data_IF_856685749689
#
_entry.id   IF_856685749689
#
_cell.length_a   1.000
_cell.length_b   1.000
_cell.length_c   1.000
_cell.angle_alpha   90.00
_cell.angle_beta   90.00
_cell.angle_gamma   90.00
#
_symmetry.space_group_name_H-M   'P 1'
#
loop_
_entity.id
_entity.type
_entity.pdbx_description
1 polymer ?
#
# COMPACT_ATOMS: atom_id res chain seq x y z
N UNK A 1 27.07 -9.22 -14.95
CA UNK A 1 27.43 -10.98 -15.58
C UNK A 1 27.09 -11.25 -17.21
N UNK A 2 26.12 -10.56 -17.54
CA UNK A 2 25.47 -10.42 -18.73
C UNK A 2 26.43 -9.55 -20.04
N UNK A 3 27.14 -8.68 -19.43
CA UNK A 3 28.44 -7.76 -20.35
C UNK A 3 29.83 -8.92 -20.43
N UNK A 4 29.95 -9.40 -19.94
CA UNK A 4 31.31 -10.70 -20.13
C UNK A 4 30.90 -11.75 -20.76
N UNK A 5 29.46 -12.41 -20.95
CA UNK A 5 29.27 -13.24 -21.48
C UNK A 5 28.68 -12.75 -23.29
N UNK A 6 28.44 -11.46 -23.88
CA UNK A 6 28.30 -11.15 -24.50
C UNK A 6 29.53 -10.78 -25.63
N UNK A 7 30.72 -10.06 -24.65
CA UNK A 7 31.92 -10.25 -25.33
C UNK A 7 32.46 -10.98 -25.62
N UNK A 8 32.93 -12.30 -24.50
CA UNK A 8 33.13 -13.67 -25.04
C UNK A 8 32.27 -14.51 -26.15
N UNK A 9 31.00 -13.91 -26.45
CA UNK A 9 30.01 -14.64 -27.57
C UNK A 9 30.93 -13.99 -28.73
N UNK A 10 31.19 -12.71 -28.63
CA UNK A 10 31.46 -11.86 -29.69
C UNK A 10 32.96 -12.42 -30.71
N UNK A 11 33.46 -12.65 -29.78
CA UNK A 11 35.03 -13.55 -29.98
C UNK A 11 34.96 -14.95 -30.38
N UNK A 12 33.78 -15.69 -29.44
CA UNK A 12 33.55 -16.93 -30.26
C UNK A 12 33.09 -17.19 -31.66
N UNK A 13 32.40 -16.01 -31.96
CA UNK A 13 31.59 -15.67 -33.23
C UNK A 13 32.95 -15.59 -34.25
N UNK A 14 33.80 -14.97 -33.98
CA UNK A 14 34.67 -14.46 -35.22
C UNK A 14 35.51 -15.92 -35.33
N UNK A 15 35.76 -16.52 -34.00
CA UNK A 15 36.81 -17.94 -34.40
C UNK A 15 36.16 -18.89 -34.95
N UNK A 16 34.40 -18.82 -35.14
CA UNK A 16 33.45 -19.48 -35.79
C UNK A 16 33.77 -19.44 -36.99
N UNK A 17 33.67 -18.07 -37.79
CA UNK A 17 33.82 -17.51 -38.75
C UNK A 17 35.24 -18.07 -39.90
N UNK A 18 36.13 -17.77 -38.73
CA UNK A 18 37.36 -18.37 -39.37
C UNK A 18 37.76 -19.83 -39.33
N UNK A 19 36.87 -20.43 -39.34
CA UNK A 19 36.38 -22.07 -39.36
C UNK A 19 37.44 -23.08 -38.51
N UNK A 20 37.48 -22.28 -36.75
CA UNK A 20 38.31 -23.03 -36.26
C UNK A 20 37.31 -23.53 -35.00
N UNK A 21 37.23 -24.61 -34.70
CA UNK A 21 36.72 -25.37 -33.63
C UNK A 21 36.68 -24.69 -32.19
N UNK A 22 35.28 -25.29 -31.37
CA UNK A 22 35.20 -24.73 -29.84
C UNK A 22 36.44 -24.96 -29.01
N UNK A 23 37.31 -25.95 -29.31
CA UNK A 23 38.72 -26.38 -28.30
C UNK A 23 39.70 -25.42 -28.51
N UNK A 24 39.91 -25.12 -30.28
CA UNK A 24 41.23 -24.29 -30.46
C UNK A 24 40.47 -22.56 -30.17
N UNK A 25 39.42 -22.21 -30.03
CA UNK A 25 38.71 -20.85 -29.89
C UNK A 25 38.79 -20.66 -28.26
N UNK A 26 38.60 -21.55 -27.40
CA UNK A 26 38.74 -22.00 -26.30
C UNK A 26 40.16 -21.53 -25.75
N UNK A 27 40.95 -22.64 -25.99
CA UNK A 27 42.30 -22.43 -26.01
C UNK A 27 43.17 -20.80 -26.46
N UNK A 28 42.98 -20.18 -27.19
CA UNK A 28 43.29 -19.03 -27.67
C UNK A 28 42.86 -18.10 -26.82
N UNK A 29 41.03 -18.30 -26.26
CA UNK A 29 40.99 -17.44 -25.33
C UNK A 29 41.25 -17.32 -23.74
N UNK A 30 41.12 -18.51 -23.37
CA UNK A 30 41.72 -18.51 -21.86
C UNK A 30 43.53 -18.48 -22.23
N UNK A 31 44.57 -18.40 -23.88
CA UNK A 31 45.92 -17.83 -23.26
C UNK A 31 45.81 -16.26 -23.39
N UNK A 32 44.67 -15.64 -23.33
CA UNK A 32 44.89 -14.15 -23.08
C UNK A 32 43.72 -13.65 -22.21
N UNK A 33 42.80 -14.08 -21.85
CA UNK A 33 42.05 -13.77 -20.56
C UNK A 33 42.33 -14.69 -19.22
N UNK A 34 43.02 -16.46 -18.86
CA UNK A 34 43.27 -16.86 -18.15
C UNK A 34 42.85 -18.08 -18.25
N UNK A 35 43.07 -18.85 -17.61
CA UNK A 35 42.57 -20.88 -17.86
C UNK A 35 40.76 -20.55 -17.41
N UNK A 36 40.43 -19.54 -16.18
CA UNK A 36 38.93 -19.45 -16.06
C UNK A 36 38.31 -18.61 -16.63
N UNK A 37 38.54 -18.02 -17.57
CA UNK A 37 37.52 -17.19 -18.51
C UNK A 37 36.65 -17.73 -19.31
N UNK A 38 36.75 -18.81 -19.28
CA UNK A 38 35.35 -19.84 -20.35
C UNK A 38 35.53 -20.79 -19.87
N UNK A 39 34.30 -21.62 -19.08
CA UNK A 39 34.16 -22.59 -19.29
C UNK A 39 34.27 -23.89 -20.57
N UNK A 40 34.16 -24.80 -20.80
CA UNK A 40 34.41 -25.52 -22.13
C UNK A 40 33.36 -25.84 -22.27
N UNK A 41 31.81 -26.15 -21.50
CA UNK A 41 30.79 -26.39 -22.14
C UNK A 41 30.05 -24.95 -22.50
N UNK A 42 29.70 -23.96 -21.88
CA UNK A 42 29.86 -22.65 -22.69
C UNK A 42 30.32 -22.42 -24.10
N UNK A 43 31.73 -22.51 -24.20
CA UNK A 43 31.85 -22.70 -25.74
C UNK A 43 31.27 -23.62 -26.63
N UNK A 44 31.46 -24.89 -26.44
CA UNK A 44 30.27 -26.11 -26.93
C UNK A 44 29.17 -25.56 -27.21
N UNK A 45 28.47 -24.82 -26.37
CA UNK A 45 26.85 -24.50 -26.83
C UNK A 45 27.00 -23.23 -27.58
N UNK A 46 27.88 -22.33 -27.39
CA UNK A 46 27.86 -21.53 -28.99
C UNK A 46 28.24 -21.41 -29.58
N UNK A 47 29.34 -22.67 -29.99
CA UNK A 47 29.28 -23.67 -31.35
C UNK A 47 28.30 -24.27 -31.75
N UNK A 48 27.49 -25.12 -31.05
CA UNK A 48 26.46 -25.51 -31.61
C UNK A 48 25.28 -24.67 -32.06
N UNK A 49 25.16 -23.43 -31.10
CA UNK A 49 24.31 -22.75 -31.80
C UNK A 49 24.70 -21.73 -32.78
N UNK A 50 26.06 -21.63 -33.09
CA UNK A 50 26.43 -21.01 -34.80
C UNK A 50 25.99 -22.04 -35.89
N UNK A 51 26.03 -23.66 -35.64
CA UNK A 51 25.98 -24.28 -36.38
C UNK A 51 24.54 -24.24 -36.72
N UNK A 52 23.54 -24.20 -35.28
CA UNK A 52 22.37 -24.12 -36.08
C UNK A 52 21.73 -22.59 -36.52
N UNK A 53 22.49 -22.12 -36.95
CA UNK A 53 22.25 -20.71 -37.64
C UNK A 53 22.03 -19.55 -36.95
N UNK A 54 21.99 -19.71 -35.28
CA UNK A 54 21.68 -18.74 -34.98
C UNK A 54 23.12 -17.68 -34.74
N UNK A 55 22.77 -16.39 -34.78
CA UNK A 55 24.29 -15.81 -34.59
C UNK A 55 24.08 -14.98 -33.47
N UNK A 56 22.60 -14.74 -32.99
CA UNK A 56 21.96 -14.11 -31.53
C UNK A 56 23.36 -14.31 -30.23
N UNK A 57 23.78 -13.18 -30.15
CA UNK A 57 24.70 -13.10 -29.21
C UNK A 57 24.07 -12.87 -27.91
N UNK A 58 23.08 -12.14 -27.96
CA UNK A 58 22.25 -12.49 -26.45
C UNK A 58 21.87 -13.91 -26.44
N UNK A 59 22.21 -14.23 -24.78
CA UNK A 59 21.72 -15.09 -24.45
C UNK A 59 20.51 -15.37 -24.35
N UNK A 60 19.36 -16.37 -25.26
CA UNK A 60 18.33 -16.55 -25.27
C UNK A 60 18.00 -16.57 -23.79
N UNK A 61 17.10 -15.31 -23.29
CA UNK A 61 16.58 -15.45 -21.98
C UNK A 61 15.97 -16.61 -21.53
N UNK A 62 16.14 -17.33 -20.96
CA UNK A 62 16.26 -18.83 -20.39
C UNK A 62 14.15 -18.75 -20.09
N UNK A 63 13.30 -18.89 -21.15
CA UNK A 63 12.17 -18.34 -20.73
C UNK A 63 11.46 -19.73 -19.76
N UNK A 64 12.35 -19.92 -18.93
CA UNK A 64 12.02 -21.02 -17.44
C UNK A 64 10.23 -21.21 -18.12
N UNK A 65 10.34 -22.70 -18.98
CA UNK A 65 9.05 -22.96 -19.22
C UNK A 65 7.23 -22.73 -18.54
N UNK A 66 7.24 -21.77 -19.43
CA UNK A 66 5.50 -20.90 -18.60
C UNK A 66 5.00 -21.75 -18.71
N UNK A 67 4.81 -22.45 -17.44
CA UNK A 67 3.76 -22.82 -17.06
C UNK A 67 2.50 -22.34 -17.16
N UNK A 68 1.56 -22.68 -18.16
CA UNK A 68 1.06 -22.23 -19.05
C UNK A 68 -0.60 -22.27 -18.21
N UNK A 69 -0.40 -21.87 -17.46
CA UNK A 69 -1.79 -21.26 -16.49
C UNK A 69 -2.74 -20.44 -16.60
N UNK A 70 -3.69 -21.10 -17.13
CA UNK A 70 -4.71 -20.31 -18.10
C UNK A 70 -5.28 -18.92 -17.11
N UNK A 71 -5.00 -18.14 -17.95
CA UNK A 71 -5.31 -17.10 -17.46
C UNK A 71 -7.03 -16.63 -17.06
N UNK A 72 -8.03 -16.99 -17.96
CA UNK A 72 -9.31 -17.11 -17.89
C UNK A 72 -9.72 -17.52 -16.39
N UNK A 73 -9.07 -18.61 -16.28
CA UNK A 73 -9.54 -19.54 -15.01
C UNK A 73 -8.77 -18.91 -13.81
N UNK A 74 -7.83 -18.57 -13.55
CA UNK A 74 -7.74 -17.02 -12.78
C UNK A 74 -8.37 -15.84 -12.51
N UNK A 75 -9.18 -15.41 -14.01
CA UNK A 75 -10.02 -14.26 -13.57
C UNK A 75 -11.18 -14.75 -13.18
N UNK A 76 -12.01 -15.68 -13.59
CA UNK A 76 -13.48 -16.88 -13.29
C UNK A 76 -13.30 -16.71 -11.74
N UNK A 77 -12.19 -17.34 -11.16
CA UNK A 77 -11.77 -17.41 -9.76
C UNK A 77 -11.92 -15.86 -9.28
N UNK A 78 -11.56 -15.03 -9.05
CA UNK A 78 -11.56 -13.68 -9.18
C UNK A 78 -12.72 -12.96 -9.17
N UNK A 79 -13.49 -13.11 -10.59
CA UNK A 79 -14.67 -13.19 -10.40
C UNK A 79 -15.82 -13.64 -9.39
N UNK A 80 -15.29 -14.59 -8.70
CA UNK A 80 -16.33 -15.51 -7.97
C UNK A 80 -16.04 -14.97 -6.65
N UNK A 81 -14.87 -14.31 -6.29
CA UNK A 81 -14.57 -13.92 -4.58
C UNK A 81 -13.46 -13.44 -5.02
N UNK A 82 -13.30 -12.02 -4.78
CA UNK A 82 -12.71 -10.71 -5.19
C UNK A 82 -11.53 -11.40 -3.45
N UNK A 83 -11.92 -11.76 -2.64
CA UNK A 83 -11.10 -11.59 -1.53
C UNK A 83 -10.22 -13.05 -1.68
N UNK A 84 -10.50 -14.00 -2.39
CA UNK A 84 -9.51 -15.00 -2.62
C UNK A 84 -8.41 -14.99 -2.69
N UNK A 85 -7.50 -15.55 -1.53
CA UNK A 85 -5.71 -15.62 -1.42
C UNK A 85 -5.15 -16.19 -2.84
N UNK A 86 -4.23 -15.92 -2.74
CA UNK A 86 -3.08 -16.22 -3.87
C UNK A 86 -2.87 -17.92 -3.52
N UNK A 87 -3.01 -18.21 -2.26
CA UNK A 87 -3.12 -19.92 -1.95
C UNK A 87 -4.45 -20.26 -2.31
N UNK A 88 -5.19 -19.95 -1.86
CA UNK A 88 -6.66 -20.87 -2.32
C UNK A 88 -6.47 -20.68 -3.89
N UNK A 89 -6.35 -19.89 -4.38
CA UNK A 89 -6.68 -19.58 -5.98
C UNK A 89 -5.47 -20.93 -6.52
N UNK A 90 -3.97 -20.65 -5.62
CA UNK A 90 -3.12 -22.09 -6.21
C UNK A 90 -3.77 -23.14 -6.13
N UNK A 91 -4.34 -23.39 -4.79
CA UNK A 91 -4.74 -24.82 -4.79
C UNK A 91 -6.07 -25.08 -5.22
N UNK A 92 -6.96 -24.07 -5.95
CA UNK A 92 -7.92 -24.64 -6.73
C UNK A 92 -7.87 -24.83 -8.02
N UNK A 93 -6.33 -24.20 -8.69
CA UNK A 93 -5.58 -24.47 -10.18
C UNK A 93 -4.74 -25.52 -10.02
N UNK A 94 -4.53 -26.17 -8.94
CA UNK A 94 -3.42 -27.40 -8.77
C UNK A 94 -1.81 -26.76 -8.90
N UNK A 95 -1.92 -25.03 -8.78
CA UNK A 95 -0.24 -25.00 -8.96
C UNK A 95 0.39 -24.30 -8.13
N UNK A 96 1.83 -24.04 -8.27
CA UNK A 96 2.41 -23.15 -7.18
C UNK A 96 2.06 -21.62 -6.88
N UNK A 97 1.93 -21.50 -5.42
CA UNK A 97 1.71 -20.04 -5.30
C UNK A 97 2.20 -18.94 -5.73
N UNK A 98 3.63 -19.26 -5.98
CA UNK A 98 4.70 -18.12 -6.66
C UNK A 98 4.51 -18.11 -8.38
N UNK A 99 4.01 -19.18 -8.62
CA UNK A 99 3.24 -19.16 -9.68
C UNK A 99 2.43 -17.67 -10.32
N UNK A 100 1.17 -17.91 -9.33
CA UNK A 100 -0.26 -17.52 -9.35
C UNK A 100 -0.01 -15.80 -8.90
N UNK A 101 0.84 -15.72 -7.73
CA UNK A 101 1.57 -14.45 -7.95
C UNK A 101 2.31 -13.72 -8.56
N UNK A 102 2.94 -14.43 -9.84
CA UNK A 102 3.59 -13.21 -10.39
C UNK A 102 2.66 -13.44 -11.94
N UNK A 103 1.82 -14.35 -12.13
CA UNK A 103 0.75 -14.40 -12.93
C UNK A 103 -0.37 -13.30 -12.74
N UNK A 104 -0.42 -12.75 -11.51
CA UNK A 104 -1.25 -11.81 -11.01
C UNK A 104 -0.42 -10.51 -11.05
N UNK A 105 0.62 -10.19 -11.01
CA UNK A 105 1.05 -9.25 -10.85
C UNK A 105 1.13 -8.84 -12.74
N UNK A 106 1.71 -10.25 -13.90
CA UNK A 106 1.42 -9.83 -15.39
C UNK A 106 0.18 -8.93 -15.58
N UNK A 107 -0.81 -9.87 -14.84
CA UNK A 107 -2.14 -9.76 -15.48
C UNK A 107 -2.98 -7.86 -14.79
N UNK A 108 -2.11 -7.32 -13.69
CA UNK A 108 -2.16 -5.62 -13.39
C UNK A 108 -2.85 -5.97 -12.04
N UNK A 109 -3.39 -7.29 -11.48
CA UNK A 109 -3.90 -7.25 -9.94
C UNK A 109 -3.18 -6.48 -9.17
N UNK A 110 -3.38 -5.87 -8.33
CA UNK A 110 -2.86 -5.73 -7.09
C UNK A 110 -3.96 -6.18 -5.88
N UNK A 111 -3.42 -6.82 -4.81
CA UNK A 111 -3.97 -6.50 -3.33
C UNK A 111 -4.57 -5.27 -2.84
N UNK A 112 -5.56 -4.46 -2.87
CA UNK A 112 -5.91 -3.66 -1.77
C UNK A 112 -6.95 -3.93 -0.70
N UNK A 113 -6.68 -3.03 0.30
CA UNK A 113 -7.42 -3.02 1.25
C UNK A 113 -9.01 -2.46 0.90
N UNK A 114 -10.36 -3.02 1.09
CA UNK A 114 -11.49 -2.79 0.75
C UNK A 114 -11.37 -1.51 1.82
N UNK A 115 -12.20 -0.75 1.41
CA UNK A 115 -13.21 0.61 2.09
C UNK A 115 -13.99 0.10 2.95
N UNK A 116 -13.83 1.30 4.28
CA UNK A 116 -14.74 1.42 5.13
C UNK A 116 -15.76 2.14 4.99
N UNK A 117 -17.06 1.48 4.49
CA UNK A 117 -17.57 2.22 4.33
C UNK A 117 -18.92 2.84 5.62
N UNK A 118 -19.00 3.57 5.90
CA UNK A 118 -20.22 3.70 7.14
C UNK A 118 -21.49 3.01 7.41
N UNK A 119 -21.99 3.17 5.97
CA UNK A 119 -23.51 1.97 5.76
C UNK A 119 -23.67 1.79 4.07
N UNK A 120 -24.24 0.77 4.27
CA UNK A 120 -24.52 0.01 3.02
C UNK A 120 -26.22 0.67 2.69
N UNK A 121 -26.06 1.98 2.10
CA UNK A 121 -27.29 2.31 1.51
C UNK A 121 -28.27 2.02 0.68
N UNK A 122 -29.63 2.12 0.48
CA UNK A 122 -30.76 1.30 -0.09
C UNK A 122 -30.92 2.11 -1.45
N UNK A 123 -31.49 2.00 -2.52
CA UNK A 123 -31.36 2.92 -3.62
C UNK A 123 -31.90 4.18 -3.06
N UNK A 124 -33.50 3.90 -2.53
CA UNK A 124 -34.14 4.65 -1.59
C UNK A 124 -33.25 6.33 -1.23
N UNK A 125 -32.39 5.74 -0.15
CA UNK A 125 -31.50 6.79 0.58
C UNK A 125 -30.55 7.42 -0.62
N UNK A 126 -30.06 6.49 -1.34
CA UNK A 126 -29.14 7.17 -3.44
C UNK A 126 -29.76 7.89 -3.40
N UNK A 127 -30.61 7.50 -4.00
CA UNK A 127 -31.83 8.60 -4.46
C UNK A 127 -31.90 10.45 -4.07
N UNK A 128 -32.18 10.03 -2.68
CA UNK A 128 -32.60 10.93 -2.01
C UNK A 128 -31.59 11.86 -1.30
N UNK A 129 -29.98 11.25 -1.20
CA UNK A 129 -28.94 11.95 -1.12
C UNK A 129 -28.31 12.52 -2.32
N UNK A 130 -28.74 12.07 -3.58
CA UNK A 130 -28.29 12.81 -4.95
C UNK A 130 -29.41 13.87 -5.34
N UNK A 131 -30.51 14.12 -4.67
CA UNK A 131 -31.55 14.62 -5.26
C UNK A 131 -30.88 15.99 -4.29
N UNK A 132 -30.61 15.43 -2.73
CA UNK A 132 -30.46 16.70 -1.81
C UNK A 132 -29.00 17.66 -2.31
N UNK A 133 -28.05 16.56 -3.07
CA UNK A 133 -27.10 17.01 -3.17
C UNK A 133 -26.81 18.06 -4.89
N UNK A 134 -27.70 17.91 -5.42
CA UNK A 134 -27.94 18.16 -6.73
C UNK A 134 -28.65 19.67 -6.28
N UNK A 135 -29.92 19.69 -5.43
CA UNK A 135 -30.29 20.94 -4.78
C UNK A 135 -29.32 21.75 -4.24
N UNK A 136 -28.56 21.23 -2.98
CA UNK A 136 -27.60 22.47 -2.39
C UNK A 136 -26.52 22.66 -3.36
N UNK A 137 -26.29 21.56 -4.49
CA UNK A 137 -25.45 22.55 -5.42
C UNK A 137 -25.78 23.63 -6.35
N UNK A 138 -26.73 23.16 -6.86
CA UNK A 138 -27.73 24.33 -7.66
C UNK A 138 -27.58 25.93 -6.71
N UNK A 139 -28.05 25.79 -5.52
CA UNK A 139 -28.48 26.87 -4.72
C UNK A 139 -27.18 27.51 -4.30
N UNK A 140 -26.18 26.93 -4.75
CA UNK A 140 -24.71 27.41 -4.02
C UNK A 140 -24.27 27.88 -5.28
N UNK A 141 -24.31 28.04 -6.49
CA UNK A 141 -24.13 28.24 -7.97
C UNK A 141 -24.88 29.87 -7.70
N UNK A 142 -26.43 29.38 -7.68
CA UNK A 142 -27.07 30.72 -7.62
C UNK A 142 -26.81 31.88 -6.26
N UNK A 143 -26.63 31.32 -5.44
CA UNK A 143 -26.48 32.24 -4.14
C UNK A 143 -25.19 31.18 -2.92
N UNK A 144 -23.98 31.81 -3.12
CA UNK A 144 -22.89 30.88 -2.45
C UNK A 144 -22.71 31.21 -1.17
N UNK A 145 -23.98 29.86 -0.64
CA UNK A 145 -23.84 30.48 1.16
C UNK A 145 -23.41 29.52 2.22
N UNK A 146 -21.89 28.82 1.45
CA UNK A 146 -20.95 28.19 2.25
C UNK A 146 -20.48 29.42 3.18
N UNK A 147 -19.61 30.64 2.72
CA UNK A 147 -19.03 31.08 3.73
C UNK A 147 -20.53 31.82 4.66
N UNK A 148 -21.62 31.27 4.72
CA UNK A 148 -22.58 31.51 5.67
C UNK A 148 -22.65 30.31 7.16
N UNK A 149 -22.42 29.44 6.43
CA UNK A 149 -22.97 27.98 7.04
C UNK A 149 -22.33 27.21 8.49
N UNK A 150 -22.81 26.96 8.97
CA UNK A 150 -22.38 27.03 10.72
C UNK A 150 -22.93 25.33 10.93
N UNK A 151 -22.13 24.60 10.86
CA UNK A 151 -22.50 23.34 10.90
C UNK A 151 -21.95 22.39 13.00
N UNK A 152 -22.39 21.76 13.31
CA UNK A 152 -21.90 21.24 14.47
C UNK A 152 -22.45 19.37 14.05
N UNK A 153 -21.82 19.08 15.11
CA UNK A 153 -21.88 17.45 15.02
C UNK A 153 -21.62 17.22 16.58
N UNK A 154 -21.85 15.97 17.10
CA UNK A 154 -21.88 15.47 18.39
C UNK A 154 -20.72 14.46 18.39
N UNK A 155 -19.52 14.66 18.76
CA UNK A 155 -18.90 13.41 18.55
C UNK A 155 -18.20 13.17 20.24
N UNK A 156 -18.55 11.68 20.57
CA UNK A 156 -17.37 11.09 21.76
C UNK A 156 -16.48 10.96 21.46
N UNK A 157 -15.92 11.80 22.82
CA UNK A 157 -14.44 11.34 23.53
C UNK A 157 -14.11 10.81 24.31
N UNK A 158 -13.62 9.50 24.38
CA UNK A 158 -13.56 8.95 25.58
C UNK A 158 -12.35 9.52 26.20
N UNK A 159 -12.31 9.16 27.56
CA UNK A 159 -11.97 9.85 28.53
C UNK A 159 -10.25 9.18 28.35
N UNK A 160 -10.35 7.38 28.12
CA UNK A 160 -8.94 6.75 28.00
C UNK A 160 -9.23 6.16 26.49
N UNK A 161 -8.30 7.36 25.52
CA UNK A 161 -7.91 6.98 24.28
C UNK A 161 -7.53 5.75 24.00
N UNK A 162 -7.66 5.07 24.72
CA UNK A 162 -6.91 3.31 23.96
C UNK A 162 -5.89 3.23 22.76
N UNK A 163 -4.58 3.97 22.69
CA UNK A 163 -4.33 3.62 21.52
C UNK A 163 -3.69 2.16 21.82
N UNK A 164 -4.20 1.34 20.37
CA UNK A 164 -3.17 0.18 20.41
C UNK A 164 -2.01 0.25 20.61
N UNK A 165 -1.01 -0.52 21.23
CA UNK A 165 0.55 0.17 21.17
C UNK A 165 0.60 -1.11 20.58
N UNK A 166 1.80 -0.95 19.44
CA UNK A 166 2.68 -1.96 19.03
C UNK A 166 3.86 -2.76 19.51
N UNK A 167 4.05 -3.89 20.39
CA UNK A 167 4.98 -4.77 20.70
C UNK A 167 6.10 -5.24 19.43
N UNK A 168 7.16 -5.27 19.84
CA UNK A 168 8.09 -5.99 19.39
C UNK A 168 8.22 -7.75 20.10
N UNK A 169 7.60 -8.72 19.24
CA UNK A 169 7.40 -10.02 20.00
C UNK A 169 7.74 -11.04 19.18
N UNK A 170 8.86 -12.11 19.82
CA UNK A 170 9.26 -13.22 18.85
C UNK A 170 8.85 -14.38 17.96
N UNK A 171 9.01 -14.16 16.78
CA UNK A 171 7.98 -14.99 15.64
C UNK A 171 7.02 -15.87 15.98
N UNK A 172 7.41 -17.03 17.15
CA UNK A 172 6.66 -17.61 17.17
C UNK A 172 5.68 -17.58 18.90
N UNK A 173 6.18 -16.07 19.43
CA UNK A 173 5.50 -15.88 20.72
C UNK A 173 3.93 -14.89 20.18
N UNK A 174 3.02 -15.33 21.17
CA UNK A 174 1.74 -14.98 21.00
C UNK A 174 1.59 -13.37 21.50
N UNK A 175 0.86 -12.09 20.46
CA UNK A 175 0.72 -11.05 20.99
C UNK A 175 0.32 -10.95 22.27
N UNK A 176 0.79 -9.95 22.69
CA UNK A 176 0.45 -9.40 24.34
C UNK A 176 -1.18 -9.16 24.47
N UNK A 177 -1.66 -9.92 25.07
CA UNK A 177 -3.36 -9.82 25.02
C UNK A 177 -3.47 -8.66 26.02
N UNK A 178 -4.01 -7.45 25.75
CA UNK A 178 -4.32 -6.31 26.64
C UNK A 178 -5.81 -5.94 26.34
N UNK A 179 -6.59 -6.33 27.54
CA UNK A 179 -7.70 -5.91 28.01
C UNK A 179 -8.22 -4.79 27.59
N UNK A 180 -9.50 -4.86 27.14
CA UNK A 180 -10.26 -3.50 26.30
C UNK A 180 -10.71 -2.99 27.68
N UNK A 181 -9.83 -1.49 27.61
CA UNK A 181 -10.66 -0.75 29.42
C UNK A 181 -12.13 -0.52 29.03
N UNK A 182 -12.83 -0.91 30.34
CA UNK A 182 -14.62 -1.06 30.63
C UNK A 182 -14.77 0.47 30.54
N UNK A 183 -15.43 1.01 29.16
CA UNK A 183 -16.46 2.28 29.22
C UNK A 183 -16.75 2.62 29.88
N UNK A 184 -16.35 3.00 31.45
CA UNK A 184 -17.35 3.77 32.31
C UNK A 184 -17.00 4.69 32.62
N UNK A 185 -18.66 5.82 32.45
CA UNK A 185 -18.47 7.08 32.64
C UNK A 185 -18.72 7.82 31.90
N UNK A 186 -20.19 8.16 30.93
CA UNK A 186 -20.32 9.35 29.79
C UNK A 186 -20.96 10.08 30.65
N UNK A 187 -20.25 11.23 30.82
CA UNK A 187 -21.31 12.76 31.00
C UNK A 187 -21.33 13.16 29.77
N UNK A 188 -22.74 13.86 29.71
CA UNK A 188 -22.90 14.84 29.06
C UNK A 188 -22.89 16.04 29.40
N UNK A 189 -21.47 16.66 28.77
CA UNK A 189 -21.46 17.87 28.95
C UNK A 189 -22.99 19.15 27.96
N UNK A 190 -23.61 19.45 28.49
CA UNK A 190 -23.84 21.18 27.99
C UNK A 190 -23.11 21.87 28.87
N UNK A 191 -22.85 23.11 27.35
CA UNK A 191 -22.06 24.29 27.66
C UNK A 191 -23.03 24.44 27.77
N UNK A 192 -22.83 25.68 29.25
CA UNK A 192 -23.63 26.85 29.34
C UNK A 192 -23.44 28.65 28.63
N UNK A 193 -24.91 29.05 28.20
CA UNK A 193 -24.94 29.85 27.37
C UNK A 193 -24.20 30.58 28.41
N UNK A 194 -22.83 31.88 28.11
CA UNK A 194 -22.46 33.12 28.90
C UNK A 194 -23.57 34.05 28.98
N UNK A 195 -23.86 34.54 29.97
CA UNK A 195 -24.55 35.82 30.13
C UNK A 195 -23.60 36.60 31.25
N UNK A 196 -23.65 37.58 30.88
CA UNK A 196 -22.35 38.77 31.61
C UNK A 196 -22.89 38.61 32.86
N UNK A 197 -21.49 39.01 34.05
CA UNK A 197 -21.67 39.21 35.47
C UNK A 197 -21.98 40.97 35.65
N UNK A 198 -22.79 41.20 36.85
CA UNK A 198 -22.36 42.33 37.72
C UNK A 198 -22.18 41.80 39.04
N UNK A 199 -21.36 42.04 39.60
CA UNK A 199 -20.68 42.28 41.12
C UNK A 199 -21.17 43.00 42.45
N UNK A 200 -20.93 41.77 43.22
CA UNK A 200 -20.85 42.89 45.17
C UNK A 200 -20.04 42.08 45.96
N UNK A 201 -19.54 42.39 46.83
CA UNK A 201 -18.44 41.80 47.93
C UNK A 201 -18.49 40.81 48.54
N UNK A 202 -17.39 40.53 49.08
CA UNK A 202 -16.96 39.62 50.51
C UNK A 202 -17.32 40.51 51.54
N UNK A 203 -16.87 39.56 52.88
CA UNK A 203 -15.74 39.15 54.07
C UNK A 203 -15.53 37.93 54.24
N UNK A 204 -14.28 37.97 54.40
CA UNK A 204 -13.14 37.38 55.59
C UNK A 204 -13.56 35.76 55.86
N UNK A 205 -12.98 34.83 55.69
CA UNK A 205 -11.54 34.45 56.93
C UNK A 205 -10.48 33.23 56.11
N UNK A 206 -9.30 33.86 56.59
CA UNK A 206 -8.04 33.19 56.41
C UNK A 206 -7.91 32.12 57.00
N UNK A 207 -6.63 31.08 56.51
CA UNK A 207 -6.95 29.65 56.57
C UNK A 207 -6.12 28.90 57.40
N UNK A 208 -6.19 27.17 56.99
CA UNK A 208 -4.48 26.80 56.22
C UNK A 208 -4.42 25.66 55.51
N UNK A 209 -3.25 25.00 54.69
CA UNK A 209 -2.25 25.56 54.37
C UNK A 209 -1.28 25.05 53.80
N UNK A 210 -0.35 25.34 53.57
CA UNK A 210 0.65 24.79 52.17
C UNK A 210 0.87 23.69 51.41
N UNK A 211 0.28 23.65 49.91
CA UNK A 211 1.11 22.47 49.01
C UNK A 211 2.15 22.68 48.15
N UNK A 212 2.62 22.62 47.62
CA UNK A 212 3.58 23.52 46.65
C UNK A 212 3.19 23.19 44.79
N UNK A 213 3.36 24.26 44.19
CA UNK A 213 2.80 24.40 43.02
C UNK A 213 3.61 23.25 41.97
N UNK A 214 2.08 22.97 41.26
CA UNK A 214 2.39 22.01 40.29
C UNK A 214 2.35 22.98 38.72
N UNK A 215 3.53 22.47 38.22
CA UNK A 215 3.73 23.17 36.45
C UNK A 215 2.45 23.76 35.88
N UNK A 216 2.03 24.84 35.76
CA UNK A 216 0.79 25.54 34.62
C UNK A 216 1.16 24.98 33.33
N UNK A 217 0.68 24.04 32.52
CA UNK A 217 0.10 23.76 31.41
C UNK A 217 0.68 25.38 30.47
N UNK A 218 1.45 25.34 29.27
CA UNK A 218 1.55 26.48 28.22
C UNK A 218 0.27 26.15 27.29
N UNK A 219 0.09 27.58 27.16
CA UNK A 219 -1.37 27.56 25.89
C UNK A 219 -0.99 26.91 24.67
N UNK A 220 -1.66 25.75 24.01
CA UNK A 220 -1.20 25.28 22.91
C UNK A 220 -1.85 26.48 22.01
N UNK A 221 -1.02 27.12 20.95
CA UNK A 221 -1.30 27.99 19.96
C UNK A 221 -2.26 27.03 19.27
N UNK A 222 -3.43 27.44 18.63
CA UNK A 222 -4.21 26.66 17.75
C UNK A 222 -3.57 27.42 16.02
N UNK A 223 -3.39 26.57 15.70
CA UNK A 223 -2.91 26.35 14.09
C UNK A 223 -4.93 26.14 13.24
N UNK A 224 -4.92 26.95 12.55
CA UNK A 224 -6.19 26.31 11.81
C UNK A 224 -5.82 25.74 10.58
N UNK A 225 -6.63 24.97 10.98
CA UNK A 225 -6.43 23.27 9.89
C UNK A 225 -6.87 24.17 8.52
N UNK A 226 -6.55 23.69 7.83
CA UNK A 226 -6.51 24.41 6.47
C UNK A 226 -8.35 24.22 5.72
N UNK A 227 -8.23 25.20 4.80
CA UNK A 227 -9.35 25.46 4.09
C UNK A 227 -10.44 24.51 3.97
N UNK A 228 -11.73 24.93 4.22
CA UNK A 228 -12.70 23.54 3.33
C UNK A 228 -13.26 23.22 2.14
N UNK A 229 -11.73 24.26 1.05
CA UNK A 229 -12.28 23.90 -0.29
C UNK A 229 -11.80 22.65 -0.83
N UNK A 230 -10.95 21.87 -0.09
CA UNK A 230 -10.46 20.72 0.11
C UNK A 230 -11.72 19.52 -0.30
N UNK A 231 -12.94 19.73 0.64
CA UNK A 231 -13.96 18.76 1.06
C UNK A 231 -15.12 18.53 0.10
N UNK A 232 -15.20 19.75 -0.82
CA UNK A 232 -16.22 19.61 -2.04
C UNK A 232 -15.67 18.92 -2.80
N UNK A 233 -14.46 19.03 -3.28
CA UNK A 233 -13.83 18.28 -4.32
C UNK A 233 -13.92 16.51 -3.87
N UNK A 234 -13.85 16.15 -2.40
CA UNK A 234 -14.11 15.26 -2.37
C UNK A 234 -15.19 14.05 -2.41
N UNK A 235 -16.51 15.17 -2.83
CA UNK A 235 -17.80 14.86 -2.46
C UNK A 235 -18.17 14.17 -4.06
N UNK A 236 -17.54 14.78 -4.90
CA UNK A 236 -18.31 15.02 -5.98
C UNK A 236 -17.37 13.89 -6.88
N UNK A 237 -16.28 13.40 -6.09
CA UNK A 237 -15.22 12.31 -7.21
C UNK A 237 -15.24 10.61 -6.98
N UNK A 238 -16.46 10.31 -5.86
CA UNK A 238 -17.03 8.76 -5.49
C UNK A 238 -18.55 8.64 -5.50
#
# INVERSE_FOLDING_TARGET
MEEQDAHFGHILSFYFRKGKNASQARKKLCAVYGNEALKERLCQNWFAKFHSGDISLKSAQQSGLPVEVDETRIKAIIDSDLHSTTREIAEKLNVSHTCIQKKLKRLGYVKKLDLWIPHRLKEIHLTQRISICDSLLQRNEINRFLKRLITGDEKWIVYNNVNRKRSWVMQNEPAQTIPKSEIHQKIPTKEPLATSKTAAPHPSQKPPQTIMPGKKPTPISFTPRKPFDDYIHCIIQR
#
